data_IF_976699462709
#
_entry.id   IF_976699462709
#
_cell.length_a   1.000
_cell.length_b   1.000
_cell.length_c   1.000
_cell.angle_alpha   90.00
_cell.angle_beta   90.00
_cell.angle_gamma   90.00
#
_symmetry.space_group_name_H-M   'P 1'
#
loop_
_entity.id
_entity.type
_entity.pdbx_description
1 polymer ?
#
# COMPACT_ATOMS: atom_id res chain seq x y z
N UNK A 1 -11.64 -8.33 -17.88
CA UNK A 1 -10.33 -7.29 -17.69
C UNK A 1 -10.26 -7.08 -16.49
N UNK A 2 -8.50 -6.80 -15.84
CA UNK A 2 -8.75 -6.72 -14.44
C UNK A 2 -8.94 -5.28 -14.45
N UNK A 3 -9.62 -4.57 -13.50
CA UNK A 3 -10.14 -3.32 -13.43
C UNK A 3 -8.88 -2.82 -12.58
N UNK A 4 -8.32 -1.36 -13.00
CA UNK A 4 -7.24 -0.77 -12.15
C UNK A 4 -8.23 -0.45 -10.43
N UNK A 5 -7.17 -0.91 -9.79
CA UNK A 5 -7.56 -0.76 -7.86
C UNK A 5 -7.35 1.01 -8.14
N UNK A 6 -6.91 1.68 -9.05
CA UNK A 6 -7.00 3.07 -8.41
C UNK A 6 -8.38 3.52 -9.26
N UNK A 7 -8.59 3.06 -10.58
CA UNK A 7 -9.66 3.81 -10.87
C UNK A 7 -10.75 3.41 -10.01
N UNK A 8 -11.09 1.79 -9.83
CA UNK A 8 -12.31 1.64 -8.96
C UNK A 8 -12.01 2.12 -7.62
N UNK A 9 -11.14 2.33 -6.93
CA UNK A 9 -10.89 3.45 -5.35
C UNK A 9 -11.68 4.54 -6.14
N UNK A 10 -10.87 5.26 -6.91
CA UNK A 10 -11.49 6.68 -7.69
C UNK A 10 -13.07 6.33 -7.61
N UNK A 11 -13.57 5.66 -8.22
CA UNK A 11 -15.23 5.45 -8.45
C UNK A 11 -16.09 5.14 -6.92
N UNK A 12 -15.47 4.30 -6.10
CA UNK A 12 -16.26 3.74 -4.79
C UNK A 12 -15.84 5.45 -3.95
N UNK A 13 -14.74 6.03 -4.08
CA UNK A 13 -14.63 7.30 -3.03
C UNK A 13 -15.06 8.45 -3.33
N UNK A 14 -15.24 8.73 -4.71
CA UNK A 14 -16.07 9.95 -5.94
C UNK A 14 -17.55 9.77 -5.27
N UNK A 15 -18.05 8.25 -5.62
CA UNK A 15 -19.65 7.85 -5.65
C UNK A 15 -19.61 8.02 -4.01
N UNK A 16 -18.72 8.11 -2.82
CA UNK A 16 -19.17 8.33 -2.14
C UNK A 16 -18.38 9.41 -1.14
N UNK A 17 -18.22 10.56 -1.67
CA UNK A 17 -17.82 12.10 -1.08
C UNK A 17 -19.34 12.77 -0.21
N UNK A 18 -20.34 12.19 -0.79
CA UNK A 18 -21.83 12.64 0.14
C UNK A 18 -21.89 11.70 1.28
N UNK A 19 -21.07 10.71 1.97
CA UNK A 19 -21.32 10.01 2.92
C UNK A 19 -20.23 10.09 3.58
N UNK A 20 -20.74 10.89 5.16
CA UNK A 20 -19.92 11.62 5.88
C UNK A 20 -19.03 10.86 6.93
N UNK A 21 -18.14 11.38 7.84
CA UNK A 21 -17.11 10.45 8.78
C UNK A 21 -18.19 9.04 9.24
N UNK A 22 -17.12 8.39 8.97
CA UNK A 22 -17.71 6.89 9.80
C UNK A 22 -17.87 5.76 8.64
N UNK A 23 -17.93 6.18 7.60
CA UNK A 23 -18.65 4.90 6.42
C UNK A 23 -18.24 3.62 6.08
N UNK A 24 -17.01 3.66 7.07
CA UNK A 24 -16.66 2.08 6.66
C UNK A 24 -16.84 1.57 7.87
N UNK A 25 -17.72 2.23 9.02
CA UNK A 25 -18.90 1.61 9.71
C UNK A 25 -20.22 1.14 9.26
N UNK A 26 -20.59 1.37 8.43
CA UNK A 26 -21.33 0.42 6.94
C UNK A 26 -21.30 -0.13 5.61
N UNK A 27 -19.49 -0.23 5.77
CA UNK A 27 -19.20 -1.47 4.99
C UNK A 27 -18.91 -2.93 5.48
N UNK A 28 -18.75 -4.07 5.33
CA UNK A 28 -18.29 -4.88 5.75
C UNK A 28 -16.93 -5.17 5.99
N UNK A 29 -16.00 -5.01 6.91
CA UNK A 29 -14.46 -4.92 6.74
C UNK A 29 -13.67 -6.08 6.01
N UNK A 30 -14.71 -7.42 6.12
CA UNK A 30 -13.90 -8.00 5.33
C UNK A 30 -13.70 -8.16 3.47
N UNK A 31 -15.13 -7.29 3.31
CA UNK A 31 -14.69 -7.38 1.75
C UNK A 31 -13.61 -6.35 1.15
N UNK A 32 -13.48 -5.30 2.09
CA UNK A 32 -12.48 -4.63 1.84
C UNK A 32 -11.14 -4.84 2.25
N UNK A 33 -11.01 -5.68 3.11
CA UNK A 33 -9.50 -6.32 3.27
C UNK A 33 -9.28 -7.44 2.71
N UNK A 34 -10.56 -8.37 1.89
CA UNK A 34 -10.41 -9.11 0.96
C UNK A 34 -9.77 -8.67 -0.31
N UNK A 35 -10.02 -7.34 -0.87
CA UNK A 35 -9.98 -6.84 -2.22
C UNK A 35 -8.29 -6.38 -2.24
N UNK A 36 -8.40 -5.72 -0.61
CA UNK A 36 -6.62 -5.19 -0.97
C UNK A 36 -5.49 -6.18 -0.87
N UNK A 37 -5.90 -7.31 -0.11
CA UNK A 37 -5.25 -8.51 -0.22
C UNK A 37 -5.30 -9.54 -1.87
N UNK A 38 -5.88 -9.33 -2.58
CA UNK A 38 -6.33 -9.82 -4.02
C UNK A 38 -5.66 -9.22 -4.91
N UNK A 39 -5.30 -7.81 -4.83
CA UNK A 39 -4.80 -6.40 -5.36
C UNK A 39 -2.99 -6.84 -5.23
N UNK A 40 -2.87 -7.74 -3.81
CA UNK A 40 -1.63 -7.29 -3.88
C UNK A 40 -1.17 -9.09 -4.06
N UNK A 41 -1.81 -9.55 -4.35
CA UNK A 41 -1.52 -11.02 -4.81
C UNK A 41 -1.48 -11.36 -6.51
N UNK A 42 -2.35 -9.75 -7.30
CA UNK A 42 -1.74 -9.74 -8.72
C UNK A 42 -1.24 -8.72 -8.91
N UNK A 43 0.08 -7.87 -7.81
CA UNK A 43 1.00 -6.61 -8.48
C UNK A 43 2.35 -7.57 -8.44
N UNK A 44 2.65 -7.24 -8.88
CA UNK A 44 4.27 -7.21 -9.20
C UNK A 44 5.66 -7.04 -7.90
N UNK A 45 5.02 -5.86 -7.41
CA UNK A 45 5.41 -5.22 -6.34
C UNK A 45 4.34 -4.58 -5.59
N UNK A 46 4.51 -4.48 -4.04
CA UNK A 46 4.10 -3.48 -3.13
C UNK A 46 4.90 -1.91 -2.66
N UNK A 47 4.22 -0.99 -2.83
CA UNK A 47 5.33 0.40 -2.02
C UNK A 47 4.02 0.75 -1.32
N UNK A 48 4.71 0.63 -0.13
CA UNK A 48 3.56 1.70 0.82
C UNK A 48 4.27 2.39 1.35
N UNK A 49 3.61 3.77 1.37
CA UNK A 49 3.79 5.10 1.83
C UNK A 49 3.35 5.30 3.59
N UNK A 50 4.48 5.77 3.94
CA UNK A 50 4.17 4.95 6.00
C UNK A 50 5.13 6.67 6.61
N UNK A 51 4.24 7.83 6.44
CA UNK A 51 4.38 8.94 6.85
C UNK A 51 4.23 8.68 8.53
N UNK A 52 3.10 8.16 8.74
CA UNK A 52 2.75 7.67 10.19
C UNK A 52 2.33 6.46 10.31
N UNK A 53 2.77 5.91 11.75
CA UNK A 53 2.15 4.96 11.79
C UNK A 53 0.71 3.90 11.27
N UNK A 54 0.96 3.02 10.49
CA UNK A 54 -0.98 2.39 9.96
C UNK A 54 -0.90 1.12 10.10
N UNK A 55 -1.85 0.81 10.91
CA UNK A 55 -1.95 -0.31 11.17
C UNK A 55 -2.29 -1.48 9.89
N UNK A 56 -3.10 -1.05 8.98
CA UNK A 56 -3.38 -1.43 7.97
C UNK A 56 -2.49 -1.52 7.10
N UNK A 57 -1.32 -0.36 6.62
CA UNK A 57 -0.40 -0.45 6.11
C UNK A 57 0.42 -1.48 6.09
N UNK A 58 0.96 -2.05 8.03
CA UNK A 58 1.54 -2.86 8.52
C UNK A 58 1.30 -4.22 7.94
N UNK A 59 -0.09 -4.32 7.99
CA UNK A 59 -0.87 -5.74 7.64
C UNK A 59 -0.66 -5.90 6.44
N UNK A 60 -0.58 -5.00 5.33
CA UNK A 60 -0.91 -5.38 3.66
C UNK A 60 0.75 -5.72 3.58
N UNK A 61 1.84 -4.52 3.98
CA UNK A 61 2.99 -5.27 4.40
C UNK A 61 3.60 -6.37 4.63
N UNK A 62 2.80 -7.06 5.43
CA UNK A 62 3.30 -8.14 6.14
C UNK A 62 3.05 -9.20 5.00
N UNK A 63 1.97 -8.87 4.89
CA UNK A 63 1.12 -10.16 3.83
C UNK A 63 1.53 -9.92 2.44
N UNK A 64 2.18 -8.62 1.82
CA UNK A 64 2.93 -8.86 0.81
C UNK A 64 4.12 -9.56 1.19
N UNK A 65 5.19 -9.34 1.79
CA UNK A 65 6.15 -10.13 2.21
C UNK A 65 6.13 -11.48 2.40
N UNK A 66 5.00 -11.83 3.22
CA UNK A 66 4.30 -13.44 2.74
C UNK A 66 3.97 -14.19 1.94
N UNK A 67 3.75 -13.27 0.83
CA UNK A 67 3.40 -13.82 -0.70
C UNK A 67 4.52 -13.97 -1.29
N UNK A 68 5.53 -13.10 -1.02
CA UNK A 68 7.31 -13.49 -1.63
C UNK A 68 6.94 -12.26 -2.78
N UNK A 69 6.07 -11.11 -2.43
CA UNK A 69 6.30 -9.92 -3.57
C UNK A 69 7.61 -8.86 -2.98
N UNK A 70 7.57 -8.49 -4.06
CA UNK A 70 8.69 -7.36 -3.35
C UNK A 70 8.44 -6.31 -2.77
N UNK A 71 9.14 -5.56 -2.02
CA UNK A 71 8.10 -4.71 -0.99
C UNK A 71 9.05 -3.10 -1.13
N UNK A 72 8.65 -2.43 -1.24
CA UNK A 72 9.77 -0.75 -1.00
C UNK A 72 8.51 -0.03 -0.34
N UNK A 73 9.00 0.45 0.93
CA UNK A 73 8.33 1.10 1.94
C UNK A 73 8.85 3.03 2.06
N UNK A 74 8.61 3.53 2.03
CA UNK A 74 9.03 4.71 2.30
C UNK A 74 8.33 5.26 3.74
N UNK A 75 9.28 5.33 4.29
CA UNK A 75 8.76 5.58 6.00
C UNK A 75 9.81 6.92 6.46
N UNK A 76 8.74 7.50 6.88
CA UNK A 76 9.39 9.12 7.60
C UNK A 76 9.51 9.05 9.30
N UNK A 77 9.05 7.59 9.77
CA UNK A 77 9.08 7.25 11.11
C UNK A 77 10.53 7.91 11.34
N UNK A 78 10.97 8.39 12.62
CA UNK A 78 12.49 8.47 12.88
C UNK A 78 12.91 7.16 13.19
N UNK A 79 11.58 6.07 14.32
CA UNK A 79 12.48 4.73 14.76
C UNK A 79 11.14 3.95 14.40
N UNK A 80 10.89 3.31 12.86
CA UNK A 80 10.34 2.07 12.79
C UNK A 80 10.51 0.73 12.98
N UNK A 81 9.72 0.14 13.46
CA UNK A 81 9.23 -1.14 14.38
C UNK A 81 10.35 -2.21 13.50
N UNK A 82 10.51 -3.11 14.55
CA UNK A 82 11.40 -3.99 13.38
C UNK A 82 10.22 -4.72 12.77
N UNK A 83 9.01 -5.15 12.86
CA UNK A 83 7.92 -5.23 11.49
C UNK A 83 8.30 -4.67 10.78
N UNK A 84 8.42 -3.55 10.36
CA UNK A 84 8.54 -2.33 9.28
C UNK A 84 9.56 -2.69 8.80
N UNK A 85 10.76 -3.12 9.49
CA UNK A 85 12.12 -3.03 9.04
C UNK A 85 11.87 -4.26 8.22
N UNK A 86 12.00 -5.92 8.84
CA UNK A 86 12.02 -6.86 8.38
C UNK A 86 11.05 -7.54 7.24
N UNK A 87 9.89 -6.24 6.70
CA UNK A 87 8.88 -7.02 6.08
C UNK A 87 9.26 -5.88 4.79
N UNK A 88 10.32 -4.69 4.46
CA UNK A 88 10.74 -4.19 3.83
C UNK A 88 11.90 -4.51 2.69
N UNK A 89 11.49 -4.62 1.84
CA UNK A 89 13.17 -5.24 0.74
C UNK A 89 13.98 -3.92 0.50
N UNK A 90 13.39 -2.41 0.07
CA UNK A 90 14.11 -1.30 0.41
C UNK A 90 13.38 -0.32 1.54
N UNK A 91 14.10 0.16 2.12
CA UNK A 91 13.45 1.43 2.95
C UNK A 91 13.89 2.48 2.39
N UNK A 92 13.06 3.50 1.87
CA UNK A 92 13.14 5.02 1.60
C UNK A 92 12.53 6.34 2.59
N UNK A 93 12.82 7.25 2.18
CA UNK A 93 12.71 8.45 3.47
C UNK A 93 11.70 9.32 2.78
N UNK A 94 11.74 9.38 1.03
CA UNK A 94 10.30 10.24 0.50
C UNK A 94 10.23 9.83 -0.97
N UNK A 95 9.00 10.47 -1.50
CA UNK A 95 9.28 10.01 -3.23
C UNK A 95 10.31 10.33 -3.66
N UNK A 96 10.91 11.22 -3.47
CA UNK A 96 11.61 11.49 -4.44
C UNK A 96 12.75 10.64 -4.37
N UNK A 97 13.05 10.10 -2.79
CA UNK A 97 14.02 8.87 -3.29
C UNK A 97 13.37 7.28 -4.04
N UNK A 98 11.98 7.43 -4.04
CA UNK A 98 11.62 6.66 -4.65
C UNK A 98 11.94 6.69 -6.65
N UNK A 99 11.25 7.73 -6.64
CA UNK A 99 11.51 8.09 -8.29
C UNK A 99 13.06 8.04 -8.68
N UNK A 100 13.92 8.12 -7.91
CA UNK A 100 15.34 8.00 -7.89
C UNK A 100 15.96 6.42 -7.81
N UNK A 101 15.28 5.60 -7.22
CA UNK A 101 14.97 4.45 -7.09
C UNK A 101 14.65 3.50 -8.16
N UNK A 102 13.73 3.78 -8.38
CA UNK A 102 13.13 3.36 -10.05
C UNK A 102 13.75 3.64 -11.19
N UNK A 103 14.63 5.01 -11.69
CA UNK A 103 15.45 5.51 -12.36
C UNK A 103 16.88 4.45 -12.83
N UNK A 104 17.23 4.80 -11.36
CA UNK A 104 18.42 3.69 -10.93
C UNK A 104 18.17 2.57 -11.56
N UNK A 105 16.75 1.38 -11.13
CA UNK A 105 16.75 0.14 -11.46
C UNK A 105 15.99 -0.39 -12.65
N UNK A 106 16.22 0.75 -13.94
CA UNK A 106 15.17 0.76 -14.94
C UNK A 106 14.50 0.12 -14.70
N UNK A 107 13.00 0.29 -13.55
CA UNK A 107 11.62 -0.08 -13.27
C UNK A 107 10.62 0.88 -14.11
N UNK A 108 11.43 2.21 -14.83
CA UNK A 108 11.00 2.38 -15.46
C UNK A 108 11.11 2.97 -16.93
N UNK A 109 10.50 3.04 -18.29
CA UNK A 109 10.72 3.11 -19.78
C UNK A 109 11.09 4.15 -19.85
#
# INVERSE_FOLDING_TARGET
>A
EAVDPWEREKVIYSAKAEVKEGWWRKVPPPDFIRRDLEDIENCDLLVAYLPRLSAGTCMELFYAKMKGKKTITICELDDPSPWIVAHSDVMLRSIEELEEFLKKSKMLP
#
